data_IF_315678087389
#
_entry.id   IF_315678087389
#
_cell.length_a   1.000
_cell.length_b   1.000
_cell.length_c   1.000
_cell.angle_alpha   90.00
_cell.angle_beta   90.00
_cell.angle_gamma   90.00
#
_symmetry.space_group_name_H-M   'P 1'
#
loop_
_entity.id
_entity.type
_entity.pdbx_description
1 polymer ?
#
# COMPACT_ATOMS: atom_id res chain seq x y z
N UNK A 1 38.78 13.57 8.94
CA UNK A 1 37.79 13.35 8.03
C UNK A 1 36.35 13.81 8.29
N UNK A 2 35.74 14.46 7.29
CA UNK A 2 34.22 14.97 7.73
C UNK A 2 33.28 13.89 7.75
N UNK A 3 32.62 13.60 9.15
CA UNK A 3 31.44 12.61 8.85
C UNK A 3 30.24 12.87 7.79
N UNK A 4 30.13 12.23 7.09
CA UNK A 4 29.22 12.48 6.21
C UNK A 4 27.76 12.16 7.19
N UNK A 5 26.84 13.11 7.09
CA UNK A 5 25.52 12.48 8.00
C UNK A 5 24.70 11.32 6.93
N UNK A 6 24.42 10.36 7.92
CA UNK A 6 23.52 9.27 7.01
C UNK A 6 21.95 8.74 7.29
N UNK A 7 21.81 9.92 8.95
CA UNK A 7 20.52 9.61 9.30
C UNK A 7 20.12 11.36 9.53
N UNK A 8 18.55 11.32 9.05
CA UNK A 8 18.07 13.06 9.13
C UNK A 8 17.03 12.58 10.04
N UNK A 9 16.40 12.79 11.25
CA UNK A 9 15.38 12.64 11.70
C UNK A 9 14.89 13.91 12.58
N UNK A 10 13.72 14.44 11.87
CA UNK A 10 12.61 15.51 12.52
C UNK A 10 12.53 14.80 14.11
N UNK A 11 12.59 15.80 14.94
CA UNK A 11 11.63 16.20 16.49
C UNK A 11 10.24 15.95 16.58
N UNK A 12 10.04 15.71 17.30
CA UNK A 12 8.38 15.26 17.88
C UNK A 12 7.74 16.44 17.26
N UNK A 13 7.96 17.77 17.63
CA UNK A 13 7.31 18.69 17.13
C UNK A 13 7.05 19.07 15.63
N UNK A 14 7.69 18.04 14.87
CA UNK A 14 7.79 18.46 13.24
C UNK A 14 6.68 17.53 12.75
N UNK A 15 5.99 16.98 13.49
CA UNK A 15 4.98 16.10 12.91
C UNK A 15 4.21 16.25 12.72
N UNK A 16 3.81 16.49 11.40
CA UNK A 16 2.58 16.87 10.26
C UNK A 16 1.56 17.09 11.28
N UNK A 17 1.16 18.72 11.24
CA UNK A 17 -0.38 18.84 11.44
C UNK A 17 -1.69 18.60 10.68
N UNK A 18 -1.33 18.42 9.35
CA UNK A 18 -2.40 17.94 8.23
C UNK A 18 -1.82 17.16 7.34
N UNK A 19 -2.45 16.23 6.86
CA UNK A 19 -2.62 15.42 5.85
C UNK A 19 -2.59 16.48 4.37
N UNK A 20 -2.15 15.90 3.19
CA UNK A 20 -2.04 16.46 1.62
C UNK A 20 -2.82 15.61 0.85
N UNK A 21 -3.50 16.41 0.54
CA UNK A 21 -4.68 15.29 -0.62
C UNK A 21 -4.19 15.85 -1.91
N UNK A 22 -3.61 15.48 -2.55
CA UNK A 22 -2.92 15.41 -3.99
C UNK A 22 -4.31 15.69 -5.11
N UNK A 23 -5.50 15.28 -4.85
CA UNK A 23 -6.49 15.37 -5.59
C UNK A 23 -7.03 16.89 -6.04
N UNK A 24 -6.77 17.91 -4.87
CA UNK A 24 -7.17 19.18 -5.03
C UNK A 24 -6.44 19.62 -6.28
N UNK A 25 -5.32 19.05 -5.92
CA UNK A 25 -3.94 19.89 -7.15
C UNK A 25 -3.80 19.39 -8.94
N UNK A 26 -4.49 17.84 -8.56
CA UNK A 26 -4.47 17.04 -9.93
C UNK A 26 -5.06 17.84 -10.92
N UNK A 27 -4.61 18.11 -12.54
CA UNK A 27 -5.32 18.32 -13.60
C UNK A 27 -6.23 17.93 -14.25
N UNK A 28 -6.54 16.26 -14.00
CA UNK A 28 -7.49 16.16 -13.95
C UNK A 28 -8.11 15.34 -12.94
N UNK A 29 -9.54 15.43 -12.60
CA UNK A 29 -9.54 14.92 -11.27
C UNK A 29 -9.94 13.14 -11.65
N UNK A 30 -9.88 12.68 -10.77
CA UNK A 30 -10.64 10.88 -11.32
C UNK A 30 -12.01 10.87 -11.37
N UNK A 31 -12.12 9.98 -11.80
CA UNK A 31 -14.09 9.96 -12.27
C UNK A 31 -14.53 9.06 -11.10
N UNK A 32 -15.85 9.12 -10.83
CA UNK A 32 -16.47 8.97 -9.40
C UNK A 32 -16.36 7.29 -9.39
N UNK A 33 -16.86 7.12 -8.13
CA UNK A 33 -16.91 5.95 -8.21
C UNK A 33 -18.66 5.70 -8.51
N UNK A 34 -18.83 4.51 -9.36
CA UNK A 34 -20.58 4.00 -9.74
C UNK A 34 -21.22 3.11 -8.88
N UNK A 35 -22.31 3.69 -8.54
CA UNK A 35 -23.06 2.37 -7.84
C UNK A 35 -23.02 0.81 -9.04
N UNK A 36 -22.85 -0.29 -8.22
CA UNK A 36 -22.98 -1.60 -9.75
C UNK A 36 -24.38 -1.41 -10.36
N UNK A 37 -25.44 -1.54 -9.30
CA UNK A 37 -26.86 -1.91 -10.44
C UNK A 37 -27.07 -0.68 -10.84
N UNK A 38 -27.12 0.79 -10.60
CA UNK A 38 -27.28 1.85 -11.18
C UNK A 38 -26.96 2.66 -12.43
N UNK A 39 -25.21 1.89 -12.37
CA UNK A 39 -24.33 2.64 -12.82
C UNK A 39 -24.25 4.37 -12.81
N UNK A 40 -24.98 5.01 -11.38
CA UNK A 40 -24.85 6.48 -11.19
C UNK A 40 -23.58 6.24 -10.60
N UNK A 41 -23.12 7.82 -10.68
CA UNK A 41 -21.78 8.05 -9.79
C UNK A 41 -22.67 8.13 -8.05
N UNK A 42 -21.54 7.80 -7.55
CA UNK A 42 -21.90 7.19 -5.83
C UNK A 42 -21.61 8.77 -4.86
N UNK A 43 -22.04 9.67 -4.30
CA UNK A 43 -21.97 9.72 -3.38
C UNK A 43 -21.28 10.03 -1.87
N UNK A 44 -20.60 10.65 -1.39
CA UNK A 44 -20.32 9.96 -0.04
C UNK A 44 -20.75 9.43 1.15
N UNK A 45 -22.05 9.43 1.58
CA UNK A 45 -23.61 9.63 2.11
C UNK A 45 -23.38 8.31 1.69
N UNK A 46 -23.61 7.43 0.16
CA UNK A 46 -23.68 6.00 -0.07
C UNK A 46 -22.80 5.31 0.22
N UNK A 47 -21.82 5.73 1.20
CA UNK A 47 -20.15 4.89 1.78
C UNK A 47 -20.48 4.74 2.79
N UNK A 48 -21.67 5.48 3.65
CA UNK A 48 -21.71 5.61 5.53
C UNK A 48 -22.14 4.07 5.68
N UNK A 49 -23.20 3.33 4.70
CA UNK A 49 -23.00 1.68 5.65
C UNK A 49 -22.01 0.94 5.58
N UNK A 50 -21.12 1.25 4.83
CA UNK A 50 -19.54 0.60 5.11
C UNK A 50 -18.37 1.10 5.72
N UNK A 51 -18.50 2.68 5.74
CA UNK A 51 -17.17 3.36 6.46
C UNK A 51 -17.94 4.21 7.21
N UNK A 52 -16.83 4.37 8.63
CA UNK A 52 -17.12 5.98 8.84
C UNK A 52 -17.43 6.69 7.81
N UNK A 53 -18.43 7.61 8.64
CA UNK A 53 -18.64 8.77 7.57
C UNK A 53 -17.66 10.30 7.19
N UNK A 54 -17.13 10.29 8.17
CA UNK A 54 -15.33 11.47 7.92
C UNK A 54 -14.76 10.34 6.88
N UNK A 55 -14.30 9.07 6.91
CA UNK A 55 -13.73 8.37 5.84
C UNK A 55 -14.19 8.56 4.12
N UNK A 56 -15.60 8.03 4.52
CA UNK A 56 -16.44 8.22 2.91
C UNK A 56 -16.36 10.18 2.57
N UNK A 57 -16.29 10.47 3.87
CA UNK A 57 -16.04 12.32 2.87
C UNK A 57 -14.82 12.38 2.14
N UNK A 58 -13.81 11.70 3.11
CA UNK A 58 -12.38 11.84 3.20
C UNK A 58 -12.15 11.48 1.56
N UNK A 59 -12.64 10.66 1.26
CA UNK A 59 -12.98 9.25 0.09
C UNK A 59 -13.09 9.90 -1.33
N UNK A 60 -13.86 10.83 -1.09
CA UNK A 60 -14.86 12.01 -2.09
C UNK A 60 -14.29 12.89 -1.74
N UNK A 61 -13.76 13.75 -1.43
CA UNK A 61 -12.76 15.11 -1.02
C UNK A 61 -12.20 14.90 -2.46
N UNK A 62 -12.46 16.40 -3.14
CA UNK A 62 -11.39 16.12 -4.68
C UNK A 62 -10.98 17.77 -4.37
N UNK A 63 -11.49 18.69 -3.34
CA UNK A 63 -11.36 19.60 -3.60
C UNK A 63 -10.21 20.93 -2.46
N UNK A 64 -10.54 20.03 -1.17
CA UNK A 64 -9.80 20.61 -0.41
C UNK A 64 -7.97 19.65 -0.05
N UNK A 65 -6.73 20.70 -0.10
CA UNK A 65 -5.85 20.05 -0.77
C UNK A 65 -5.16 19.41 1.01
N UNK A 66 -5.59 20.20 2.15
CA UNK A 66 -5.38 20.09 3.77
C UNK A 66 -6.37 19.32 4.39
N UNK A 67 -6.40 18.32 4.75
CA UNK A 67 -6.96 17.59 6.12
C UNK A 67 -6.45 18.07 7.31
N UNK A 68 -6.77 18.29 8.35
CA UNK A 68 -5.94 18.25 9.81
C UNK A 68 -6.34 16.76 10.04
N UNK A 69 -4.81 16.54 10.66
CA UNK A 69 -4.64 15.67 11.74
C UNK A 69 -5.18 15.65 12.85
N UNK A 70 -6.34 14.91 13.31
CA UNK A 70 -6.90 15.09 14.72
C UNK A 70 -5.42 14.79 15.68
N UNK A 71 -5.84 15.56 16.81
CA UNK A 71 -4.65 15.41 18.63
C UNK A 71 -4.48 14.01 18.88
N UNK A 72 -5.86 13.31 18.29
CA UNK A 72 -5.68 11.89 19.24
C UNK A 72 -4.93 11.19 18.05
N UNK A 73 -4.89 11.50 16.76
CA UNK A 73 -4.10 10.52 15.96
C UNK A 73 -2.88 11.09 15.76
N UNK A 74 -2.67 12.29 16.11
CA UNK A 74 -1.14 12.53 16.61
C UNK A 74 -0.48 11.98 17.61
N UNK A 75 -1.23 12.49 18.82
CA UNK A 75 -0.36 11.73 20.38
C UNK A 75 -0.22 9.87 19.64
N UNK A 76 -0.99 9.11 19.02
CA UNK A 76 -0.47 7.71 18.88
C UNK A 76 0.81 7.59 17.63
N UNK A 77 0.86 8.92 16.73
CA UNK A 77 1.89 9.30 16.11
C UNK A 77 3.13 9.30 16.62
N UNK A 78 3.38 9.84 17.85
CA UNK A 78 4.26 10.43 19.00
C UNK A 78 4.90 8.95 19.43
N UNK A 79 4.49 7.63 18.62
CA UNK A 79 5.05 6.23 19.45
C UNK A 79 5.94 5.98 18.60
N UNK A 80 6.70 6.54 17.36
CA UNK A 80 6.88 6.22 16.09
C UNK A 80 7.96 7.50 15.43
N UNK A 81 6.64 8.22 15.33
CA UNK A 81 6.98 9.19 14.01
C UNK A 81 8.17 10.53 15.00
N UNK A 82 8.71 11.32 14.50
CA UNK A 82 9.23 11.19 12.76
C UNK A 82 9.90 9.79 12.50
N UNK A 83 9.62 8.88 11.16
CA UNK A 83 10.34 8.10 10.75
C UNK A 83 11.79 8.63 10.26
N UNK A 84 12.62 7.95 10.21
CA UNK A 84 13.87 8.20 10.12
C UNK A 84 14.05 8.21 8.41
N UNK A 85 14.46 9.53 7.66
CA UNK A 85 15.41 9.48 6.67
C UNK A 85 16.83 8.85 6.05
N UNK A 86 17.13 8.04 5.54
CA UNK A 86 18.46 7.37 5.45
C UNK A 86 19.25 7.60 4.48
N UNK A 87 20.59 7.88 4.18
CA UNK A 87 21.22 7.98 2.66
C UNK A 87 22.18 6.45 2.99
N UNK A 88 21.58 5.81 1.59
CA UNK A 88 21.95 4.26 1.28
C UNK A 88 23.81 4.78 1.02
N UNK A 89 24.69 4.49 1.91
CA UNK A 89 26.31 5.14 1.41
C UNK A 89 26.75 3.68 1.49
N UNK A 90 26.24 2.58 1.59
CA UNK A 90 26.80 1.04 1.99
C UNK A 90 25.93 0.29 0.37
N UNK A 91 25.20 0.95 0.05
CA UNK A 91 24.16 0.42 -1.15
C UNK A 91 25.18 0.97 -2.28
N UNK A 92 24.86 2.51 -2.42
CA UNK A 92 25.81 3.45 -3.16
C UNK A 92 26.90 2.32 -3.40
N UNK A 93 27.89 2.35 -2.46
CA UNK A 93 29.30 1.89 -2.51
C UNK A 93 29.09 0.82 -3.00
N UNK A 94 28.34 -0.36 -3.56
CA UNK A 94 28.30 -1.76 -3.74
C UNK A 94 28.02 -1.93 -5.14
N UNK A 95 27.05 -1.04 -5.39
CA UNK A 95 26.80 -0.16 -6.53
C UNK A 95 28.11 0.42 -7.68
N UNK A 96 28.91 0.87 -7.36
CA UNK A 96 29.43 2.08 -7.53
C UNK A 96 29.27 2.85 -8.35
N UNK A 97 28.44 3.37 -7.80
CA UNK A 97 27.07 4.75 -8.73
C UNK A 97 27.54 6.04 -8.43
N UNK A 98 27.15 6.86 -8.98
CA UNK A 98 26.95 8.45 -8.71
C UNK A 98 26.07 8.66 -8.45
N UNK A 99 24.85 7.57 -8.17
CA UNK A 99 23.62 8.53 -7.45
C UNK A 99 23.83 8.43 -6.12
N UNK A 100 22.69 9.31 -5.38
CA UNK A 100 22.52 9.62 -4.29
C UNK A 100 21.22 8.75 -3.71
N UNK A 101 21.46 7.81 -2.87
CA UNK A 101 20.22 7.10 -2.56
C UNK A 101 19.51 7.36 -1.31
N UNK A 102 18.61 6.98 -0.90
CA UNK A 102 17.89 7.63 0.16
C UNK A 102 16.67 6.41 0.48
N UNK A 103 16.50 6.42 1.54
CA UNK A 103 15.28 5.98 1.73
C UNK A 103 14.48 6.51 3.05
N UNK A 104 13.31 6.92 3.00
CA UNK A 104 12.23 6.80 4.00
C UNK A 104 12.10 5.64 4.57
N UNK A 105 12.68 5.22 6.29
CA UNK A 105 12.07 4.25 6.80
C UNK A 105 11.29 3.72 7.47
N UNK A 106 10.23 3.30 7.02
CA UNK A 106 9.07 2.83 7.80
C UNK A 106 8.85 1.48 8.43
N UNK A 107 9.60 1.20 8.12
CA UNK A 107 10.07 -0.13 8.91
C UNK A 107 10.05 -0.77 10.69
N UNK A 108 10.28 1.12 11.27
CA UNK A 108 10.63 1.16 12.98
C UNK A 108 9.38 1.78 13.26
N UNK A 109 8.05 1.73 12.58
CA UNK A 109 6.85 1.62 13.05
C UNK A 109 6.95 0.23 14.07
N UNK A 110 5.81 0.43 15.46
CA UNK A 110 5.53 -0.79 16.21
C UNK A 110 4.84 -2.29 15.41
N UNK A 111 4.41 -2.11 14.60
CA UNK A 111 4.44 -3.29 13.50
C UNK A 111 4.99 -3.47 12.76
N UNK A 112 5.77 -3.20 12.36
CA UNK A 112 6.68 -3.11 11.16
C UNK A 112 6.65 -2.61 9.47
N UNK A 113 5.65 -2.12 9.47
CA UNK A 113 5.19 -1.41 8.37
C UNK A 113 4.68 0.12 7.95
N UNK A 114 5.02 0.87 7.26
CA UNK A 114 3.90 2.31 6.44
C UNK A 114 2.21 1.92 7.18
N UNK A 115 1.64 1.16 7.32
CA UNK A 115 0.32 0.58 7.17
C UNK A 115 -0.33 1.68 8.65
N UNK A 116 0.55 1.20 9.82
CA UNK A 116 0.21 1.57 10.92
C UNK A 116 0.02 3.32 10.84
N UNK A 117 -0.02 4.13 10.00
CA UNK A 117 -0.18 5.58 9.96
C UNK A 117 -1.55 5.58 9.61
N UNK A 118 -2.52 5.18 7.99
CA UNK A 118 -3.98 5.17 7.74
C UNK A 118 -4.41 4.21 9.06
N UNK A 119 -3.99 3.09 9.65
CA UNK A 119 -4.59 2.46 10.28
C UNK A 119 -4.90 3.11 11.55
N UNK A 120 -4.53 3.45 12.43
CA UNK A 120 -4.70 4.95 13.43
C UNK A 120 -6.19 5.68 13.18
N UNK A 121 -5.65 6.64 12.03
CA UNK A 121 -6.92 7.08 11.66
C UNK A 121 -8.02 6.51 11.35
N UNK A 122 -8.11 5.87 10.82
CA UNK A 122 -9.41 4.46 10.57
C UNK A 122 -10.03 4.49 11.80
N UNK A 123 -9.24 3.92 12.61
CA UNK A 123 -9.62 3.22 14.47
C UNK A 123 -10.16 4.83 15.17
N UNK A 124 -9.04 5.75 14.44
CA UNK A 124 -9.87 7.17 15.53
C UNK A 124 -11.25 7.56 15.25
N UNK A 125 -11.24 7.32 13.30
CA UNK A 125 -12.68 8.05 13.03
C UNK A 125 -13.64 7.08 12.88
N UNK A 126 -13.40 5.80 12.99
CA UNK A 126 -14.38 4.65 13.72
C UNK A 126 -14.96 4.73 15.00
N UNK A 127 -14.43 5.16 16.05
CA UNK A 127 -14.37 5.75 17.23
C UNK A 127 -15.13 6.75 17.50
N UNK A 128 -14.87 7.83 16.79
CA UNK A 128 -15.12 9.23 16.83
C UNK A 128 -16.99 8.89 17.09
N UNK A 129 -16.96 8.19 15.47
CA UNK A 129 -18.80 8.06 15.15
C UNK A 129 -19.18 7.22 15.80
N UNK A 130 -19.04 6.61 17.47
CA UNK A 130 -19.52 5.70 18.53
C UNK A 130 -19.72 3.81 17.64
N UNK A 131 -18.69 3.74 16.70
CA UNK A 131 -18.46 2.03 16.28
C UNK A 131 -17.88 1.85 17.57
N UNK A 132 -18.02 0.27 17.78
CA UNK A 132 -17.23 -0.51 18.99
C UNK A 132 -17.08 -1.81 17.76
N UNK A 133 -17.20 -1.91 16.95
CA UNK A 133 -16.64 -3.01 16.33
C UNK A 133 -15.93 -3.03 14.73
N UNK A 134 -15.05 -2.76 14.12
CA UNK A 134 -14.71 -2.87 12.49
C UNK A 134 -14.29 -4.47 12.32
N UNK A 135 -14.11 -4.29 11.28
CA UNK A 135 -13.50 -5.57 10.41
C UNK A 135 -12.89 -4.91 9.03
N UNK A 136 -11.86 -6.20 8.79
CA UNK A 136 -10.89 -6.06 7.40
C UNK A 136 -10.72 -7.10 7.20
N UNK A 137 -9.93 -7.22 5.38
CA UNK A 137 -9.08 -8.11 5.14
C UNK A 137 -7.64 -8.06 5.73
N UNK A 138 -6.86 -8.84 5.31
CA UNK A 138 -5.51 -8.72 5.22
C UNK A 138 -4.79 -10.04 4.23
N UNK A 139 -3.96 -9.40 3.13
CA UNK A 139 -3.48 -10.17 2.18
C UNK A 139 -2.20 -11.17 3.48
N UNK A 140 -1.15 -10.46 3.03
CA UNK A 140 -0.04 -10.80 3.91
C UNK A 140 0.45 -10.73 5.56
N UNK A 141 -0.91 -10.25 6.28
CA UNK A 141 -1.28 -9.52 7.53
C UNK A 141 -0.64 -8.67 8.10
N UNK A 142 0.15 -7.96 7.27
CA UNK A 142 0.96 -6.41 7.70
C UNK A 142 -0.04 -5.74 8.11
N UNK A 143 -1.33 -5.45 7.31
CA UNK A 143 -2.47 -4.64 7.79
C UNK A 143 -2.94 -4.89 8.87
N UNK A 144 -3.54 -6.20 8.14
CA UNK A 144 -3.99 -6.83 9.91
C UNK A 144 -3.56 -6.56 11.30
N UNK A 145 -2.23 -6.61 11.51
CA UNK A 145 -1.07 -6.44 12.56
C UNK A 145 -1.44 -4.56 12.83
N UNK A 146 -1.48 -4.09 11.82
CA UNK A 146 -1.16 -2.47 12.04
C UNK A 146 -2.84 -2.20 12.70
N UNK A 147 -3.95 -2.65 12.00
CA UNK A 147 -4.88 -2.34 12.66
C UNK A 147 -5.45 -3.10 13.79
N UNK A 148 -5.09 -3.98 14.00
CA UNK A 148 -5.06 -4.69 15.60
C UNK A 148 -4.21 -3.89 16.75
N UNK A 149 -3.06 -3.25 16.57
CA UNK A 149 -2.97 -2.23 16.90
C UNK A 149 -3.26 -1.08 16.91
N UNK A 150 -3.96 0.19 16.27
CA UNK A 150 -4.96 1.00 16.19
C UNK A 150 -6.10 0.77 16.76
N UNK A 151 -6.58 -0.81 16.37
CA UNK A 151 -7.84 -1.00 17.17
C UNK A 151 -7.92 -0.98 18.90
N UNK A 152 -6.72 -2.00 19.67
CA UNK A 152 -6.60 -1.40 21.10
C UNK A 152 -6.23 -0.66 21.00
N UNK A 153 -5.42 0.69 20.23
CA UNK A 153 -5.42 2.08 21.08
C UNK A 153 -6.57 3.16 21.15
N UNK A 154 -7.66 2.71 20.37
CA UNK A 154 -8.70 3.50 20.42
C UNK A 154 -9.75 2.50 21.27
N UNK A 155 -9.80 1.37 21.85
CA UNK A 155 -10.96 0.40 22.47
C UNK A 155 -12.00 0.04 21.77
N UNK A 156 -11.35 -0.25 19.87
CA UNK A 156 -12.50 -1.45 19.12
C UNK A 156 -12.26 -2.70 19.37
N UNK A 157 -13.36 -3.59 19.19
CA UNK A 157 -13.14 -4.93 18.61
C UNK A 157 -12.88 -4.77 17.61
N UNK A 158 -11.73 -5.58 16.79
CA UNK A 158 -11.57 -6.10 15.45
C UNK A 158 -11.78 -7.66 15.09
N UNK A 159 -12.23 -7.95 13.86
CA UNK A 159 -12.15 -8.94 13.10
C UNK A 159 -11.54 -8.51 11.92
N UNK A 160 -10.65 -9.67 11.12
CA UNK A 160 -10.16 -9.98 10.39
C UNK A 160 -9.80 -11.14 9.69
N UNK A 161 -10.32 -10.87 8.37
CA UNK A 161 -9.98 -12.17 7.45
C UNK A 161 -9.09 -12.34 6.62
N UNK A 162 -7.91 -13.15 6.64
CA UNK A 162 -6.72 -13.44 6.52
C UNK A 162 -6.67 -14.07 5.10
N UNK A 163 -6.05 -14.08 4.15
CA UNK A 163 -5.95 -14.84 2.73
C UNK A 163 -5.83 -16.52 3.49
N UNK A 164 -6.13 -17.48 2.75
CA UNK A 164 -5.81 -18.70 3.67
C UNK A 164 -4.63 -18.98 3.39
N UNK A 165 -3.72 -19.34 2.35
CA UNK A 165 -2.10 -19.70 1.75
C UNK A 165 -1.75 -18.56 2.89
N UNK A 166 -1.49 -17.26 3.04
CA UNK A 166 -0.77 -16.52 4.33
C UNK A 166 -1.03 -16.43 5.40
N UNK A 167 -2.69 -17.38 6.18
CA UNK A 167 -2.72 -17.84 7.11
C UNK A 167 -2.07 -18.48 7.80
N UNK A 168 -1.81 -19.68 6.72
CA UNK A 168 -0.81 -20.56 6.68
C UNK A 168 0.46 -20.78 6.61
N UNK A 169 1.17 -19.87 5.99
CA UNK A 169 2.28 -19.77 5.54
C UNK A 169 3.45 -18.53 6.55
N UNK A 170 2.65 -17.48 6.85
CA UNK A 170 2.38 -16.49 8.25
C UNK A 170 2.10 -16.53 9.10
N UNK A 171 2.21 -18.01 10.13
CA UNK A 171 1.65 -18.00 11.37
C UNK A 171 2.33 -16.43 12.31
N UNK A 172 3.46 -15.91 12.47
CA UNK A 172 3.71 -15.21 13.39
C UNK A 172 2.73 -13.79 13.07
N UNK A 173 2.30 -13.37 12.13
CA UNK A 173 1.43 -12.45 11.30
C UNK A 173 0.12 -12.50 12.33
N UNK A 174 -0.70 -13.83 12.21
CA UNK A 174 -1.66 -13.94 12.82
C UNK A 174 -1.30 -13.74 14.24
N UNK A 175 -0.30 -14.29 15.28
CA UNK A 175 0.05 -14.54 16.92
C UNK A 175 0.09 -12.47 17.12
N UNK A 176 0.83 -11.94 15.95
CA UNK A 176 0.68 -10.45 16.68
C UNK A 176 -0.79 -9.95 16.61
N UNK A 177 -1.27 -10.32 15.47
CA UNK A 177 -2.85 -10.02 15.75
C UNK A 177 -3.52 -10.34 16.65
N UNK A 178 -3.39 -11.36 17.17
CA UNK A 178 -4.41 -11.80 18.37
C UNK A 178 -3.49 -11.52 19.71
N UNK A 179 -2.13 -10.75 19.41
CA UNK A 179 -1.31 -10.20 20.55
C UNK A 179 -2.28 -9.00 21.13
N UNK A 180 -2.67 -8.08 19.58
CA UNK A 180 -2.99 -7.09 19.65
C UNK A 180 -4.90 -6.91 20.50
N UNK A 181 -5.32 -8.28 20.45
CA UNK A 181 -6.68 -8.91 20.66
C UNK A 181 -7.63 -9.07 19.63
N UNK A 182 -7.20 -9.35 18.32
CA UNK A 182 -7.88 -9.33 16.89
C UNK A 182 -8.34 -10.54 17.01
N UNK A 183 -9.53 -10.72 16.49
CA UNK A 183 -9.95 -12.20 16.04
C UNK A 183 -9.56 -12.60 14.42
N UNK A 184 -8.97 -13.37 14.10
CA UNK A 184 -8.49 -13.72 12.68
C UNK A 184 -8.69 -14.83 12.48
N UNK A 185 -9.83 -14.76 11.16
CA UNK A 185 -10.51 -15.74 10.62
C UNK A 185 -9.64 -16.29 8.86
N UNK A 186 -9.19 -17.52 8.51
CA UNK A 186 -8.81 -17.43 7.57
C UNK A 186 -9.96 -17.46 6.43
N UNK A 187 -9.71 -16.95 5.15
CA UNK A 187 -10.59 -16.95 4.20
C UNK A 187 -10.08 -17.62 2.78
N UNK A 188 -11.16 -18.12 2.55
CA UNK A 188 -12.37 -18.34 2.31
C UNK A 188 -13.00 -18.99 3.79
N UNK A 189 -13.88 -18.24 4.30
CA UNK A 189 -14.33 -19.27 5.65
C UNK A 189 -15.38 -19.52 5.29
N UNK A 190 -16.24 -20.87 6.56
CA UNK A 190 -18.22 -21.02 6.72
C UNK A 190 -18.39 -20.13 7.46
N UNK A 191 -17.82 -18.79 7.69
CA UNK A 191 -18.88 -18.24 8.39
C UNK A 191 -19.26 -16.85 7.69
N UNK A 192 -19.24 -17.09 6.78
CA UNK A 192 -19.84 -15.85 5.61
C UNK A 192 -20.80 -16.60 4.57
N UNK A 193 -21.72 -15.79 4.21
CA UNK A 193 -22.38 -16.26 2.98
C UNK A 193 -21.24 -16.34 1.54
N UNK A 194 -20.21 -15.27 1.50
CA UNK A 194 -19.63 -15.05 0.13
C UNK A 194 -18.18 -16.29 0.64
N UNK A 195 -17.96 -16.25 1.50
CA UNK A 195 -17.00 -17.93 1.72
C UNK A 195 -17.93 -18.93 1.77
N UNK A 196 -18.86 -19.75 1.79
CA UNK A 196 -19.62 -20.70 1.94
C UNK A 196 -19.89 -20.89 0.25
N UNK A 197 -20.24 -19.77 -0.23
CA UNK A 197 -20.58 -19.84 -2.16
C UNK A 197 -18.95 -20.22 -2.51
N UNK A 198 -18.27 -19.70 -2.05
CA UNK A 198 -16.63 -19.94 -2.86
C UNK A 198 -16.20 -21.17 -2.52
N UNK A 199 -16.17 -21.69 -1.28
CA UNK A 199 -15.70 -22.87 -0.97
C UNK A 199 -16.77 -24.14 -1.68
N UNK A 200 -18.10 -23.97 -1.96
CA UNK A 200 -18.84 -24.91 -2.71
C UNK A 200 -18.73 -25.05 -3.52
N UNK A 201 -18.04 -23.77 -4.30
CA UNK A 201 -18.00 -23.56 -5.80
C UNK A 201 -16.47 -24.38 -6.24
N UNK A 202 -15.47 -23.78 -5.59
CA UNK A 202 -14.08 -24.10 -5.04
C UNK A 202 -13.44 -24.28 -4.05
N UNK A 203 -13.46 -26.04 -3.90
CA UNK A 203 -13.37 -26.64 -1.94
C UNK A 203 -11.52 -26.11 -1.53
N UNK A 204 -11.00 -26.49 -2.47
CA UNK A 204 -9.49 -26.08 -2.48
C UNK A 204 -8.95 -24.59 -2.57
N UNK A 205 -10.10 -24.01 -2.78
CA UNK A 205 -9.84 -22.49 -2.71
C UNK A 205 -8.87 -21.60 -2.02
N UNK A 206 -7.88 -21.10 -2.44
CA UNK A 206 -6.52 -20.78 -1.99
C UNK A 206 -6.37 -19.11 -0.86
N UNK A 207 -7.40 -17.93 -1.40
CA UNK A 207 -8.35 -17.31 -0.91
C UNK A 207 -7.50 -16.47 -1.80
N UNK A 208 -8.07 -14.84 -2.03
CA UNK A 208 -7.48 -13.77 -2.82
C UNK A 208 -8.27 -12.62 -1.85
N UNK A 209 -7.15 -11.85 -2.32
CA UNK A 209 -7.93 -10.66 -1.71
C UNK A 209 -9.10 -10.15 -1.39
N UNK A 210 -9.54 -10.35 -3.16
CA UNK A 210 -11.00 -10.06 -3.44
C UNK A 210 -11.85 -10.90 -2.79
N UNK A 211 -12.05 -11.64 -2.20
CA UNK A 211 -12.43 -12.86 -1.16
C UNK A 211 -12.51 -12.30 -0.03
N UNK A 212 -11.43 -12.18 0.90
CA UNK A 212 -10.82 -11.44 2.11
C UNK A 212 -11.98 -10.20 2.17
N UNK A 213 -12.15 -9.40 1.17
CA UNK A 213 -12.72 -8.37 1.09
C UNK A 213 -14.18 -8.36 1.25
N UNK A 214 -14.94 -8.84 0.38
CA UNK A 214 -16.22 -9.67 0.29
C UNK A 214 -16.19 -9.83 1.84
N UNK A 215 -15.95 -10.78 2.33
CA UNK A 215 -16.55 -11.45 4.04
C UNK A 215 -16.17 -10.69 4.93
N UNK A 216 -15.20 -9.78 4.61
CA UNK A 216 -14.98 -8.86 5.99
C UNK A 216 -16.16 -7.34 5.69
N UNK A 217 -17.02 -7.24 4.26
CA UNK A 217 -17.71 -5.69 3.94
C UNK A 217 -19.01 -6.80 4.83
N UNK A 218 -19.43 -8.17 4.05
CA UNK A 218 -20.15 -8.84 4.77
C UNK A 218 -20.60 -9.03 5.91
N UNK A 219 -20.06 -9.12 7.02
CA UNK A 219 -19.30 -9.19 8.67
C UNK A 219 -19.79 -7.86 8.73
N UNK A 220 -19.03 -6.72 8.16
CA UNK A 220 -19.71 -5.58 9.03
C UNK A 220 -21.09 -4.86 8.21
N UNK A 221 -22.26 -5.38 7.75
CA UNK A 221 -23.19 -4.78 7.27
C UNK A 221 -24.19 -5.87 7.88
N UNK A 222 -23.51 -7.28 8.20
CA UNK A 222 -24.85 -7.62 9.02
C UNK A 222 -24.30 -7.50 11.03
N UNK A 223 -23.61 -6.61 11.31
CA UNK A 223 -23.13 -6.03 12.68
C UNK A 223 -23.73 -5.18 12.79
N UNK A 224 -24.46 -4.72 14.11
CA UNK A 224 -24.88 -3.78 14.35
C UNK A 224 -23.65 -2.95 14.38
N UNK A 225 -23.52 -1.71 14.70
CA UNK A 225 -22.20 -1.08 15.09
C UNK A 225 -20.78 -1.24 14.34
N UNK A 226 -20.84 -1.72 13.83
CA UNK A 226 -19.90 -2.10 12.59
C UNK A 226 -19.60 -1.48 11.69
N UNK A 227 -18.23 -1.19 11.27
CA UNK A 227 -17.75 -0.63 10.09
C UNK A 227 -16.56 -1.40 9.29
N UNK A 228 -16.29 -0.98 8.40
CA UNK A 228 -15.26 -1.92 7.12
C UNK A 228 -14.21 -1.01 7.08
N UNK A 229 -13.41 -1.33 7.33
CA UNK A 229 -11.40 -0.40 7.10
C UNK A 229 -10.63 -1.20 6.38
N UNK A 230 -10.14 -0.34 5.27
CA UNK A 230 -9.21 -1.33 4.06
C UNK A 230 -7.56 -0.80 4.04
N UNK A 231 -6.86 -1.58 4.27
CA UNK A 231 -5.32 -1.13 4.24
C UNK A 231 -4.42 -0.14 3.12
N UNK A 232 -5.30 -0.38 1.53
CA UNK A 232 -4.84 0.30 0.48
C UNK A 232 -5.85 0.66 -0.15
N UNK A 233 -5.37 0.94 -1.63
CA UNK A 233 -6.62 1.37 -2.24
C UNK A 233 -7.38 2.87 -2.68
N UNK A 234 -7.97 3.04 -1.53
CA UNK A 234 -8.70 4.10 -0.89
C UNK A 234 -8.12 4.91 -1.43
N UNK A 235 -8.98 6.67 -1.60
CA UNK A 235 -8.43 8.36 -1.27
C UNK A 235 -7.99 7.76 -0.47
N UNK A 236 -8.73 7.93 0.72
CA UNK A 236 -8.41 8.28 2.09
C UNK A 236 -7.37 7.35 2.62
N UNK A 237 -7.29 6.16 2.64
CA UNK A 237 -6.10 5.63 2.87
C UNK A 237 -5.07 6.15 2.15
N UNK A 238 -4.49 6.46 1.26
CA UNK A 238 -3.16 7.30 0.58
C UNK A 238 -3.21 8.36 1.36
N UNK A 239 -4.07 9.45 1.19
CA UNK A 239 -4.35 10.13 1.99
C UNK A 239 -3.84 10.69 3.27
N UNK A 240 -4.03 9.66 4.81
CA UNK A 240 -3.57 9.40 5.87
C UNK A 240 -1.76 9.37 5.56
N UNK A 241 -1.61 8.11 4.22
CA UNK A 241 -0.36 7.87 4.08
C UNK A 241 1.03 9.28 3.66
N UNK A 242 0.06 10.36 3.39
CA UNK A 242 1.15 11.56 3.07
C UNK A 242 2.40 12.09 3.89
N UNK A 243 1.52 11.91 5.32
CA UNK A 243 2.56 12.06 6.31
C UNK A 243 4.10 11.22 5.66
N UNK A 244 4.56 10.30 5.66
CA UNK A 244 5.66 9.91 4.97
C UNK A 244 6.13 10.78 4.24
N UNK A 245 5.82 11.56 3.10
CA UNK A 245 6.23 12.34 2.06
C UNK A 245 6.55 13.59 3.09
N UNK A 246 5.19 13.94 3.65
CA UNK A 246 5.84 15.26 4.57
C UNK A 246 6.62 15.70 5.07
N UNK A 247 7.02 14.16 6.06
CA UNK A 247 8.40 14.24 6.41
C UNK A 247 9.41 14.48 5.88
N UNK A 248 9.61 13.55 4.50
CA UNK A 248 10.54 12.72 4.18
C UNK A 248 11.12 14.90 3.30
N UNK A 249 9.98 15.48 2.64
CA UNK A 249 10.53 16.62 2.07
C UNK A 249 11.48 17.49 3.21
N UNK A 250 10.70 17.79 4.21
CA UNK A 250 11.67 18.16 5.15
C UNK A 250 13.26 17.44 5.62
N UNK A 251 13.66 16.27 5.78
CA UNK A 251 14.66 15.84 5.86
C UNK A 251 15.19 15.80 4.57
N UNK A 252 14.79 15.78 3.05
CA UNK A 252 15.51 15.74 1.98
C UNK A 252 16.43 17.32 2.24
N UNK A 253 15.58 18.10 2.78
CA UNK A 253 15.79 19.74 3.32
C UNK A 253 17.22 19.88 4.04
N UNK A 254 17.11 18.88 4.92
CA UNK A 254 17.76 18.95 5.93
C UNK A 254 18.99 18.51 5.22
N UNK A 255 18.83 17.43 4.23
CA UNK A 255 20.31 16.75 3.56
C UNK A 255 20.51 18.04 2.68
N UNK A 256 20.20 18.75 2.59
CA UNK A 256 20.67 19.54 1.26
C UNK A 256 20.38 19.38 -0.41
N UNK A 257 18.99 18.53 -0.54
CA UNK A 257 19.23 17.52 -1.56
C UNK A 257 17.69 17.64 -2.34
N UNK A 258 17.06 17.35 -3.19
CA UNK A 258 16.07 17.17 -3.79
C UNK A 258 16.22 16.20 -4.35
N UNK A 259 14.66 15.30 -4.41
CA UNK A 259 14.92 14.06 -5.49
C UNK A 259 14.55 14.26 -6.93
N UNK A 260 15.41 13.37 -7.73
CA UNK A 260 15.16 13.28 -9.10
C UNK A 260 14.49 12.31 -9.30
N UNK A 261 14.20 11.26 -8.40
CA UNK A 261 13.15 10.62 -8.42
C UNK A 261 12.68 10.22 -7.47
N UNK A 262 11.36 9.62 -7.06
CA UNK A 262 10.83 9.00 -6.01
C UNK A 262 10.18 8.01 -6.49
N UNK A 263 10.42 6.70 -5.98
CA UNK A 263 9.68 4.77 -5.62
C UNK A 263 9.33 4.63 -4.55
N UNK A 264 7.79 4.33 -5.11
CA UNK A 264 7.58 3.05 -4.19
C UNK A 264 7.09 1.80 -4.69
N UNK A 265 6.82 0.85 -3.96
CA UNK A 265 6.51 -0.76 -3.61
C UNK A 265 4.80 -0.49 -3.98
N UNK A 266 4.21 -0.99 -5.28
CA UNK A 266 2.69 -0.91 -5.25
C UNK A 266 2.12 -2.08 -5.53
N UNK A 267 1.04 -2.16 -4.87
CA UNK A 267 0.28 -2.93 -4.11
C UNK A 267 -1.69 -2.16 -4.51
N UNK A 268 -1.88 -1.70 -3.95
CA UNK A 268 -2.92 -0.71 -4.62
C UNK A 268 -3.01 0.87 -4.52
N UNK A 269 -1.72 1.34 -3.96
CA UNK A 269 -0.73 2.58 -4.64
C UNK A 269 -0.28 3.36 -3.11
N UNK A 270 -1.08 3.14 -1.88
CA UNK A 270 -0.60 3.58 -0.50
C UNK A 270 0.91 4.11 -0.26
N UNK A 271 1.51 2.95 -0.21
CA UNK A 271 2.96 2.81 -0.07
C UNK A 271 3.77 3.94 -1.02
N UNK A 272 3.18 4.21 -2.47
CA UNK A 272 3.96 4.95 -3.49
C UNK A 272 2.92 6.78 -3.18
N UNK A 273 1.70 6.24 -3.05
CA UNK A 273 1.28 7.71 -2.88
C UNK A 273 1.73 8.49 -1.28
N UNK A 274 1.79 7.62 -0.54
CA UNK A 274 2.53 8.18 0.46
C UNK A 274 3.49 9.29 0.61
N UNK A 275 4.66 8.42 -0.31
CA UNK A 275 5.92 9.13 -0.20
C UNK A 275 6.04 10.16 -1.40
N UNK A 276 5.33 10.14 -2.64
CA UNK A 276 5.38 10.66 -3.64
C UNK A 276 4.14 11.63 -3.89
N UNK A 277 3.20 11.54 -3.18
CA UNK A 277 2.08 12.89 -3.57
C UNK A 277 2.87 13.96 -2.77
N UNK A 278 3.07 14.08 -1.27
CA UNK A 278 3.84 15.68 -1.22
C UNK A 278 4.62 16.42 -1.76
N UNK A 279 5.97 15.31 -2.51
CA UNK A 279 6.74 16.44 -3.81
C UNK A 279 6.15 16.65 -5.34
N UNK A 280 4.82 15.34 -5.26
CA UNK A 280 3.79 16.05 -6.32
C UNK A 280 3.29 17.59 -6.21
N UNK A 281 3.12 17.74 -5.42
CA UNK A 281 2.47 19.52 -5.44
C UNK A 281 3.58 19.97 -5.90
N UNK A 282 4.88 20.01 -5.54
CA UNK A 282 6.03 21.02 -6.24
C UNK A 282 5.95 20.49 -7.72
N UNK A 283 5.65 19.49 -7.86
CA UNK A 283 5.39 19.22 -9.77
C UNK A 283 4.32 19.90 -10.04
N UNK A 284 3.27 19.81 -9.33
CA UNK A 284 1.50 20.09 -10.60
C UNK A 284 1.78 21.83 -10.03
N UNK A 285 2.32 22.82 -9.17
CA UNK A 285 2.48 23.93 -8.45
C UNK A 285 3.27 24.55 -9.14
N UNK A 286 4.30 23.64 -9.08
CA UNK A 286 5.96 24.53 -8.89
C UNK A 286 6.58 24.20 -10.60
N UNK A 287 6.16 23.14 -10.98
CA UNK A 287 6.89 22.70 -11.97
C UNK A 287 8.36 22.15 -11.74
N UNK A 288 8.66 21.50 -10.54
CA UNK A 288 9.68 20.61 -10.16
C UNK A 288 9.81 19.78 -10.91
N UNK A 289 10.75 19.01 -11.71
CA UNK A 289 10.69 17.81 -12.19
C UNK A 289 11.65 16.89 -11.71
N UNK A 290 10.39 16.25 -11.32
CA UNK A 290 10.66 14.31 -10.43
C UNK A 290 10.34 13.99 -10.74
N UNK A 291 11.17 12.63 -11.23
CA UNK A 291 10.07 11.28 -11.54
C UNK A 291 9.14 10.14 -10.43
N UNK A 292 8.23 10.04 -10.81
CA UNK A 292 7.88 9.08 -9.47
C UNK A 292 7.05 7.34 -10.43
N UNK A 293 8.09 6.53 -9.76
CA UNK A 293 8.04 5.51 -10.30
C UNK A 293 7.07 4.40 -8.79
N UNK A 294 6.44 3.97 -9.10
CA UNK A 294 5.53 2.92 -9.00
C UNK A 294 6.09 1.45 -9.06
N UNK A 295 6.79 0.52 -8.26
CA UNK A 295 7.21 -0.70 -8.65
C UNK A 295 6.37 -2.37 -8.09
N UNK A 296 5.64 -2.16 -8.78
CA UNK A 296 4.75 -3.95 -9.23
C UNK A 296 5.62 -5.00 -9.25
N UNK A 297 4.89 -6.03 -8.69
CA UNK A 297 5.07 -7.70 -9.37
C UNK A 297 4.93 -7.68 -10.59
N UNK A 298 6.33 -8.30 -11.40
CA UNK A 298 5.60 -9.09 -13.33
C UNK A 298 4.79 -9.50 -13.07
N UNK A 299 4.34 -10.72 -11.46
CA UNK A 299 3.31 -11.38 -11.91
C UNK A 299 1.72 -10.95 -11.54
N UNK A 300 1.74 -9.76 -11.24
CA UNK A 300 0.82 -8.86 -10.83
C UNK A 300 0.78 -7.48 -11.23
N UNK A 301 0.77 -7.72 -12.65
CA UNK A 301 1.35 -6.10 -14.17
C UNK A 301 -0.05 -5.42 -13.78
N UNK A 302 -0.41 -4.89 -12.97
CA UNK A 302 -1.76 -4.43 -13.69
C UNK A 302 -1.38 -2.77 -13.75
N UNK A 303 -0.39 -1.83 -13.47
CA UNK A 303 0.00 -0.57 -14.04
C UNK A 303 0.48 -0.89 -15.41
N UNK A 304 1.49 -1.71 -15.69
CA UNK A 304 2.32 -2.20 -16.24
C UNK A 304 1.56 -3.04 -17.93
N UNK A 305 0.46 -3.76 -17.66
CA UNK A 305 0.02 -4.41 -18.31
C UNK A 305 -1.73 -4.63 -18.48
N UNK A 306 -2.09 -4.30 -17.21
CA UNK A 306 -3.49 -3.82 -17.05
C UNK A 306 -4.18 -2.93 -18.00
N UNK A 307 -5.72 -2.88 -18.13
CA UNK A 307 -6.76 -1.97 -18.46
C UNK A 307 -7.00 -1.22 -17.60
N UNK A 308 -7.00 0.16 -18.22
CA UNK A 308 -7.87 1.42 -17.60
C UNK A 308 -9.57 1.60 -17.78
N UNK A 309 -10.11 0.42 -16.44
CA UNK A 309 -11.51 0.38 -16.68
C UNK A 309 -12.60 0.70 -15.32
N UNK A 310 -13.46 0.99 -15.49
CA UNK A 310 -14.73 0.25 -14.56
C UNK A 310 -14.58 -1.06 -13.66
N UNK A 311 -13.88 -1.62 -12.50
CA UNK A 311 -13.94 -2.94 -11.77
C UNK A 311 -14.34 -2.85 -10.76
N UNK A 312 -14.90 -4.00 -10.00
CA UNK A 312 -15.40 -4.06 -8.63
C UNK A 312 -13.93 -4.21 -7.81
N UNK A 313 -13.69 -3.81 -6.60
CA UNK A 313 -12.58 -3.92 -5.58
C UNK A 313 -12.96 -5.05 -4.76
N UNK A 314 -13.80 -6.26 -5.21
CA UNK A 314 -13.72 -7.18 -4.84
C UNK A 314 -14.67 -8.02 -5.37
N UNK A 315 -14.58 -9.61 -4.95
CA UNK A 315 -14.72 -10.76 -5.92
C UNK A 315 -16.11 -11.13 -5.77
N UNK A 316 -16.56 -10.67 -4.91
CA UNK A 316 -18.08 -10.85 -4.95
C UNK A 316 -19.06 -9.69 -5.42
N UNK A 317 -18.38 -8.59 -5.88
CA UNK A 317 -19.11 -7.64 -6.15
C UNK A 317 -19.82 -6.66 -5.30
N UNK A 318 -19.63 -6.55 -4.43
CA UNK A 318 -20.27 -6.03 -3.02
C UNK A 318 -19.65 -4.70 -3.08
N UNK A 319 -18.29 -3.81 -3.27
CA UNK A 319 -17.64 -2.88 -3.36
C UNK A 319 -18.54 -1.96 -4.45
N UNK A 320 -18.24 -0.78 -4.52
CA UNK A 320 -18.32 0.34 -5.80
C UNK A 320 -17.82 0.05 -7.41
N UNK A 321 -18.06 0.03 -8.06
CA UNK A 321 -16.98 0.08 -9.42
C UNK A 321 -16.16 1.14 -9.46
N UNK A 322 -15.01 1.02 -9.43
CA UNK A 322 -13.86 2.32 -9.41
C UNK A 322 -13.38 2.13 -10.84
N UNK A 323 -13.20 3.85 -10.85
CA UNK A 323 -12.03 3.84 -12.14
C UNK A 323 -10.69 3.41 -11.94
N UNK A 324 -10.57 1.91 -12.72
CA UNK A 324 -9.15 1.55 -11.79
C UNK A 324 -7.92 1.15 -13.32
N UNK A 325 -6.89 1.36 -12.95
CA UNK A 325 -5.71 0.19 -13.94
C UNK A 325 -5.91 -1.23 -13.16
N UNK A 326 -6.51 -2.07 -14.38
CA UNK A 326 -7.22 -3.89 -13.60
C UNK A 326 -6.39 -4.84 -14.19
N UNK A 327 -6.28 -5.47 -13.73
CA UNK A 327 -6.55 -7.11 -13.97
C UNK A 327 -7.61 -7.84 -14.63
N UNK A 328 -8.92 -7.22 -13.68
CA UNK A 328 -10.44 -8.38 -13.41
C UNK A 328 -10.16 -8.16 -12.11
N UNK A 329 -11.23 -8.42 -11.20
CA UNK A 329 -11.72 -8.52 -9.94
C UNK A 329 -11.95 -10.09 -9.67
N UNK A 330 -11.91 -10.78 -10.74
CA UNK A 330 -11.36 -12.24 -10.39
C UNK A 330 -10.24 -12.92 -11.12
N UNK A 331 -8.86 -11.98 -11.18
CA UNK A 331 -7.63 -12.16 -11.28
C UNK A 331 -6.96 -12.91 -9.90
N UNK A 332 -6.82 -13.94 -9.94
CA UNK A 332 -6.15 -14.86 -9.22
C UNK A 332 -4.67 -14.68 -9.14
N UNK A 333 -3.53 -13.85 -7.90
CA UNK A 333 -2.11 -13.42 -8.31
C UNK A 333 -1.54 -14.92 -7.98
N UNK A 334 -0.61 -14.92 -8.84
CA UNK A 334 0.43 -15.90 -8.37
C UNK A 334 1.00 -16.05 -7.13
N UNK A 335 1.37 -17.44 -6.27
CA UNK A 335 1.99 -17.43 -4.96
C UNK A 335 3.14 -16.58 -4.40
N UNK A 336 3.05 -15.29 -5.02
CA UNK A 336 4.50 -14.34 -4.24
C UNK A 336 4.67 -13.91 -3.25
N UNK A 337 5.94 -13.96 -2.62
CA UNK A 337 5.77 -13.91 -1.30
C UNK A 337 5.59 -12.15 -0.88
N UNK A 338 5.63 -11.11 -1.68
CA UNK A 338 5.19 -10.24 -1.56
C UNK A 338 3.45 -10.13 -1.31
N UNK A 339 2.91 -10.48 -0.44
CA UNK A 339 1.71 -10.88 -0.87
C UNK A 339 0.84 -9.85 0.03
N UNK A 340 1.11 -8.31 0.36
CA UNK A 340 0.89 -7.05 0.00
C UNK A 340 0.82 -6.56 -1.03
N UNK A 341 1.47 -7.05 -1.96
CA UNK A 341 1.28 -6.45 -3.73
C UNK A 341 0.50 -7.28 -4.56
N UNK A 342 -0.02 -8.40 -4.53
CA UNK A 342 -0.89 -8.89 -5.25
C UNK A 342 -2.46 -9.07 -5.26
N UNK A 343 -2.82 -7.46 -5.94
CA UNK A 343 -4.13 -7.04 -5.73
C UNK A 343 -4.20 -6.59 -6.95
N UNK A 344 -5.45 -7.01 -7.64
CA UNK A 344 -6.15 -6.88 -9.22
C UNK A 344 -5.50 -5.45 -9.81
N UNK A 345 -5.93 -4.73 -8.59
CA UNK A 345 -6.47 -3.14 -9.01
C UNK A 345 -5.83 -2.00 -8.57
N UNK A 346 -5.30 -0.88 -9.02
CA UNK A 346 -4.81 0.32 -8.70
C UNK A 346 -6.18 1.67 -8.16
N UNK A 347 -5.41 1.87 -7.01
CA UNK A 347 -6.20 3.45 -6.46
C UNK A 347 -6.48 4.07 -7.59
N UNK A 348 -7.91 4.75 -7.46
CA UNK A 348 -8.20 5.28 -8.62
C UNK A 348 -7.26 6.91 -8.55
N UNK A 349 -6.67 7.39 -7.47
CA UNK A 349 -6.19 8.70 -7.78
C UNK A 349 -4.89 7.72 -8.55
N UNK A 350 -4.32 7.26 -8.67
CA UNK A 350 -2.92 6.47 -8.82
C UNK A 350 -3.28 6.35 -10.63
N UNK A 351 -4.18 5.80 -10.92
CA UNK A 351 -4.94 5.47 -12.40
C UNK A 351 -4.77 6.67 -12.67
N UNK A 352 -5.38 7.71 -12.22
CA UNK A 352 -5.14 8.97 -13.35
C UNK A 352 -4.20 9.51 -13.22
N UNK A 353 -3.94 9.58 -12.23
CA UNK A 353 -2.06 9.98 -12.60
C UNK A 353 -0.77 8.93 -13.78
N UNK A 354 -1.48 7.94 -13.79
CA UNK A 354 -0.36 6.90 -14.68
C UNK A 354 -1.30 7.76 -16.05
N UNK A 355 -2.83 7.54 -16.18
CA UNK A 355 -2.82 8.11 -17.46
C UNK A 355 -3.10 9.31 -17.93
N UNK A 356 -2.79 10.27 -16.68
CA UNK A 356 -2.31 11.57 -17.42
C UNK A 356 -0.83 11.81 -17.28
N UNK A 357 0.38 10.73 -17.35
CA UNK A 357 2.21 10.52 -17.60
C UNK A 357 2.48 11.34 -16.36
N UNK A 358 1.75 11.62 -15.68
CA UNK A 358 2.46 12.68 -14.33
C UNK A 358 3.01 10.80 -13.24
N UNK A 359 3.33 9.96 -13.62
CA UNK A 359 3.41 9.13 -12.96
C UNK A 359 4.20 7.84 -14.11
N UNK A 360 5.28 6.89 -13.80
CA UNK A 360 5.71 5.62 -14.68
C UNK A 360 5.20 4.44 -13.77
N UNK A 361 5.17 3.71 -13.99
CA UNK A 361 5.17 2.04 -13.66
C UNK A 361 6.27 1.18 -14.38
N UNK A 362 6.94 0.22 -13.15
CA UNK A 362 7.91 -1.05 -13.61
C UNK A 362 7.40 -2.11 -13.00
N UNK A 363 7.21 -3.39 -13.64
CA UNK A 363 7.33 -4.30 -13.27
C UNK A 363 8.56 -5.20 -12.75
N UNK A 364 8.69 -5.67 -11.55
CA UNK A 364 10.00 -6.57 -11.06
C UNK A 364 9.54 -8.28 -10.62
N UNK A 365 10.33 -8.69 -11.35
CA UNK A 365 10.67 -10.18 -10.90
C UNK A 365 10.66 -10.32 -9.70
N UNK A 366 10.09 -11.45 -9.10
CA UNK A 366 10.50 -11.86 -7.60
C UNK A 366 12.09 -12.11 -7.08
N UNK A 367 12.47 -12.92 -8.48
CA UNK A 367 14.18 -13.05 -7.92
C UNK A 367 14.90 -11.72 -7.63
N UNK A 368 14.97 -11.02 -8.70
CA UNK A 368 15.21 -9.67 -8.73
C UNK A 368 15.07 -8.92 -7.86
N UNK A 369 13.95 -8.84 -7.01
CA UNK A 369 13.27 -8.64 -6.01
C UNK A 369 14.49 -8.80 -4.56
N UNK A 370 14.41 -10.14 -4.48
CA UNK A 370 15.33 -10.81 -3.32
C UNK A 370 16.48 -10.39 -3.61
N UNK A 371 17.19 -10.51 -4.65
CA UNK A 371 18.52 -9.98 -5.18
C UNK A 371 18.66 -8.72 -4.83
N UNK A 372 17.73 -8.02 -4.85
CA UNK A 372 18.15 -6.53 -4.48
C UNK A 372 17.85 -6.38 -2.64
N UNK A 373 17.22 -7.07 -2.13
CA UNK A 373 16.91 -7.06 -0.69
C UNK A 373 18.28 -7.42 0.07
N UNK A 374 18.17 -8.97 -0.39
CA UNK A 374 20.01 -9.52 0.21
C UNK A 374 20.72 -8.18 -0.40
N UNK A 375 20.68 -7.73 -1.14
CA UNK A 375 21.86 -6.78 -0.93
C UNK A 375 22.03 -5.33 0.00
N UNK A 376 20.04 -5.01 -0.29
CA UNK A 376 20.23 -4.14 0.66
C UNK A 376 20.35 -4.30 2.55
N UNK A 377 19.84 -5.45 2.74
CA UNK A 377 20.76 -6.20 4.40
C UNK A 377 22.33 -6.08 4.45
N UNK A 378 22.12 -6.61 2.95
CA UNK A 378 23.79 -6.79 3.36
C UNK A 378 25.15 -5.33 3.42
N UNK A 379 24.38 -4.63 2.63
CA UNK A 379 24.86 -2.59 3.29
C UNK A 379 24.24 -1.84 3.50
N UNK A 380 23.38 -2.13 3.97
CA UNK A 380 22.14 -1.32 4.94
C UNK A 380 21.90 -1.69 6.50
N UNK A 381 21.90 -3.16 6.41
CA UNK A 381 21.59 -3.91 7.92
C UNK A 381 20.60 -3.81 8.22
N UNK A 382 19.51 -4.12 6.91
CA UNK A 382 17.69 -4.29 7.32
C UNK A 382 17.65 -5.03 6.32
N UNK A 383 17.17 -6.15 6.76
CA UNK A 383 16.04 -6.94 5.93
C UNK A 383 14.45 -6.69 5.60
N UNK A 384 14.72 -6.22 4.29
CA UNK A 384 13.18 -5.87 4.13
C UNK A 384 12.30 -6.47 3.63
N UNK A 385 10.86 -6.05 3.93
CA UNK A 385 9.78 -6.94 3.78
C UNK A 385 9.70 -7.06 2.23
N UNK A 386 9.34 -8.35 2.03
CA UNK A 386 9.28 -8.68 0.10
C UNK A 386 8.90 -7.88 -0.78
N UNK A 387 7.62 -6.53 -0.21
CA UNK A 387 7.13 -5.83 -0.46
C UNK A 387 7.82 -4.73 -1.06
N UNK A 388 9.04 -4.09 0.01
CA UNK A 388 9.85 -3.07 -0.08
C UNK A 388 10.88 -3.56 -1.09
N UNK A 389 11.31 -4.70 -1.27
CA UNK A 389 12.68 -5.59 -1.96
C UNK A 389 11.74 -5.21 -3.49
N UNK A 390 10.78 -5.19 -3.85
CA UNK A 390 10.11 -4.36 -5.43
C UNK A 390 10.59 -3.02 -5.50
N UNK A 391 10.55 -1.94 -4.54
CA UNK A 391 11.19 -0.41 -4.47
C UNK A 391 12.61 -0.50 -4.59
N UNK A 392 13.40 -1.31 -3.99
CA UNK A 392 14.83 -1.20 -3.85
C UNK A 392 15.70 -1.72 -4.91
N UNK A 393 14.48 -2.77 -5.53
CA UNK A 393 15.20 -3.24 -7.18
C UNK A 393 14.79 -2.16 -7.69
N UNK A 394 13.99 -1.54 -8.45
CA UNK A 394 13.49 -0.59 -9.11
C UNK A 394 15.06 0.78 -8.68
N UNK A 395 15.23 0.83 -7.93
CA UNK A 395 16.35 1.81 -7.60
C UNK A 395 17.60 1.40 -7.56
N UNK A 396 17.82 0.12 -7.82
CA UNK A 396 19.08 -0.04 -8.54
C UNK A 396 19.13 -0.39 -9.51
N UNK A 397 18.00 -0.58 -10.27
CA UNK A 397 17.90 -0.65 -11.54
C UNK A 397 18.23 0.91 -12.22
N UNK A 398 17.54 2.18 -11.69
CA UNK A 398 17.77 3.46 -12.03
C UNK A 398 19.21 3.89 -11.47
N UNK A 399 20.09 3.40 -10.24
CA UNK A 399 21.28 3.72 -9.79
C UNK A 399 22.66 2.74 -10.89
N UNK A 400 21.77 1.70 -11.20
CA UNK A 400 22.73 1.66 -12.84
C UNK A 400 23.03 2.13 -13.98
N UNK A 401 22.04 2.83 -13.99
CA UNK A 401 21.65 4.11 -15.06
C UNK A 401 22.75 5.13 -15.05
N UNK A 402 22.17 5.40 -13.83
CA UNK A 402 23.59 6.59 -13.49
C UNK A 402 24.84 6.38 -13.63
N UNK A 403 25.06 5.09 -13.04
CA UNK A 403 26.38 4.43 -13.65
C UNK A 403 26.88 4.27 -14.97
N UNK A 404 25.93 3.73 -15.86
CA UNK A 404 26.06 3.93 -17.11
C UNK A 404 26.51 5.08 -17.59
N UNK A 405 25.25 6.17 -17.81
CA UNK A 405 25.91 7.71 -18.36
C UNK A 405 26.67 8.49 -17.43
N UNK A 406 26.91 8.14 -16.23
CA UNK A 406 27.79 9.14 -15.51
C UNK A 406 27.23 9.99 -15.06
N UNK A 407 25.92 10.54 -14.84
CA UNK A 407 25.23 11.36 -14.33
C UNK A 407 24.61 10.84 -12.89
N UNK A 408 24.92 12.06 -11.73
CA UNK A 408 24.48 11.67 -10.60
C UNK A 408 22.82 11.71 -10.60
N UNK A 409 22.19 11.19 -9.92
CA UNK A 409 20.63 11.44 -9.52
C UNK A 409 20.58 11.09 -8.02
N UNK A 410 19.35 12.07 -7.68
CA UNK A 410 19.07 11.87 -6.43
C UNK A 410 17.93 10.76 -6.30
N UNK A 411 18.00 9.62 -5.73
CA UNK A 411 17.36 8.81 -5.72
C UNK A 411 16.46 8.22 -4.57
N UNK A 412 14.91 8.32 -3.93
CA UNK A 412 14.48 8.35 -2.51
C UNK A 412 13.33 7.32 -3.00
N UNK A 413 13.57 6.34 -2.13
CA UNK A 413 12.78 5.35 -1.88
C UNK A 413 12.00 5.16 -0.68
N UNK A 414 10.50 4.18 -0.57
CA UNK A 414 10.11 4.30 0.51
C UNK A 414 10.36 2.69 0.67
N UNK A 415 11.26 2.24 2.32
CA UNK A 415 11.32 1.72 2.61
C UNK A 415 9.55 0.88 3.48
N UNK A 416 8.85 0.30 2.26
CA UNK A 416 7.68 -0.05 3.69
C UNK A 416 7.52 -0.70 4.64
N UNK A 417 8.44 -1.53 4.98
CA UNK A 417 8.34 -2.27 6.24
C UNK A 417 9.73 -3.19 6.30
N UNK A 418 9.97 -3.86 7.51
CA UNK A 418 11.02 -4.99 7.38
C UNK A 418 10.70 -6.33 7.28
N UNK A 419 11.56 -7.46 6.96
CA UNK A 419 10.88 -8.80 6.89
C UNK A 419 11.39 -9.80 7.72
N UNK A 420 11.52 -9.16 9.01
CA UNK A 420 12.00 -10.16 10.22
C UNK A 420 11.11 -11.17 10.32
N UNK A 421 9.93 -10.72 9.90
CA UNK A 421 8.62 -12.14 10.02
C UNK A 421 8.00 -12.45 8.85
N UNK A 422 9.32 -12.38 7.35
CA UNK A 422 8.74 -13.06 6.44
C UNK A 422 10.13 -13.88 5.82
N UNK A 423 10.93 -14.28 7.08
CA UNK A 423 12.64 -15.43 6.97
C UNK A 423 11.78 -16.33 6.35
N UNK A 424 10.91 -17.09 6.47
CA UNK A 424 10.40 -18.11 5.37
C UNK A 424 10.63 -17.96 4.01
N UNK A 425 10.69 -16.85 3.51
CA UNK A 425 10.83 -16.71 2.15
C UNK A 425 12.06 -16.71 1.66
N UNK A 426 12.51 -15.17 2.62
CA UNK A 426 14.40 -15.61 2.61
C UNK A 426 15.05 -16.88 2.65
N UNK A 427 14.52 -18.10 3.81
CA UNK A 427 15.08 -19.12 3.40
C UNK A 427 14.85 -19.72 2.32
N UNK A 428 13.37 -20.10 1.26
CA UNK A 428 13.18 -20.27 0.47
C UNK A 428 14.26 -19.65 -1.09
N UNK A 429 14.22 -18.51 -0.23
CA UNK A 429 15.37 -17.31 -1.91
C UNK A 429 16.93 -17.95 -1.59
N UNK A 430 17.18 -18.48 -0.43
CA UNK A 430 18.61 -18.80 -0.05
C UNK A 430 18.84 -20.54 -0.40
N UNK A 431 17.93 -21.42 -0.58
CA UNK A 431 17.88 -22.71 -0.87
C UNK A 431 17.55 -23.19 -2.12
N UNK A 432 17.59 -21.58 -2.96
CA UNK A 432 17.15 -21.70 -5.11
C UNK A 432 15.76 -22.12 -4.97
N UNK A 433 14.77 -22.09 -3.81
CA UNK A 433 13.59 -22.84 -4.17
C UNK A 433 12.63 -21.61 -4.97
N UNK A 434 13.09 -20.65 -4.45
CA UNK A 434 12.18 -19.58 -5.43
C UNK A 434 12.01 -19.36 -7.07
N UNK A 435 10.85 -19.23 -7.48
CA UNK A 435 10.64 -19.12 -9.10
C UNK A 435 10.17 -17.53 -9.53
N UNK A 436 10.11 -17.47 -10.17
CA UNK A 436 9.53 -15.86 -11.12
C UNK A 436 7.90 -16.42 -12.10
N UNK A 437 7.08 -15.75 -11.97
CA UNK A 437 5.87 -16.11 -12.02
C UNK A 437 5.55 -15.44 -12.94
N UNK A 438 5.60 -15.60 -14.53
CA UNK A 438 5.34 -15.17 -15.62
C UNK A 438 3.55 -15.15 -15.57
N UNK A 439 2.99 -13.89 -16.07
CA UNK A 439 1.82 -13.69 -16.26
C UNK A 439 1.64 -13.92 -17.77
N UNK A 440 0.95 -14.75 -18.50
CA UNK A 440 0.52 -14.91 -20.44
C UNK A 440 0.06 -13.84 -20.76
N UNK A 441 -0.09 -13.29 -21.42
CA UNK A 441 -1.09 -12.51 -22.80
C UNK A 441 -2.26 -12.63 -22.78
N UNK A 442 -2.64 -14.42 -22.54
CA UNK A 442 -3.78 -15.41 -22.87
C UNK A 442 -4.30 -15.27 -21.59
N UNK A 443 -3.90 -15.32 -20.31
CA UNK A 443 -4.53 -15.02 -19.23
C UNK A 443 -4.39 -13.82 -18.80
N UNK A 444 -4.62 -12.45 -19.23
CA UNK A 444 -4.64 -11.24 -19.00
C UNK A 444 -5.53 -10.77 -19.96
N UNK A 445 -5.89 -11.44 -20.82
CA UNK A 445 -6.95 -11.34 -22.12
C UNK A 445 -8.16 -11.63 -21.69
N UNK A 446 -7.89 -12.88 -20.93
CA UNK A 446 -8.97 -13.87 -20.33
C UNK A 446 -9.53 -13.06 -19.45
N UNK A 447 -9.01 -12.55 -18.28
CA UNK A 447 -9.36 -11.78 -17.23
C UNK A 447 -9.98 -10.28 -17.59
N UNK A 448 -9.49 -9.78 -18.36
CA UNK A 448 -9.90 -8.78 -19.04
C UNK A 448 -11.40 -8.52 -19.54
N UNK A 449 -11.20 -9.44 -20.56
CA UNK A 449 -12.67 -9.88 -21.05
C UNK A 449 -13.63 -10.07 -20.62
N UNK A 450 -13.82 -10.35 -19.19
CA UNK A 450 -14.92 -10.86 -18.40
C UNK A 450 -15.59 -9.16 -17.85
N UNK A 451 -14.74 -8.44 -17.88
CA UNK A 451 -15.11 -6.87 -17.80
C UNK A 451 -15.83 -6.30 -18.59
N UNK A 452 -16.34 -7.22 -19.69
CA UNK A 452 -17.13 -6.31 -20.77
C UNK A 452 -18.97 -6.66 -20.56
N UNK A 453 -18.46 -7.45 -19.64
CA UNK A 453 -20.19 -7.58 -18.74
C UNK A 453 -20.26 -6.97 -17.77
N UNK A 454 -19.55 -5.88 -17.34
CA UNK A 454 -19.97 -4.78 -16.53
C UNK A 454 -20.31 -3.36 -17.03
N UNK A 455 -19.59 -3.57 -18.52
CA UNK A 455 -20.21 -2.01 -19.05
C UNK A 455 -19.09 -1.33 -19.24
#
# INVERSE_FOLDING_TARGET
MSTKTKRFILPESEIPTRWYNVMADMPNKPMPPLNPATKQPLKASDLYPIFAEALADQEMNQTDPWIDIPDEVREQYKNYRCTPLVRAYGLEKALGTPAHIYFKNESVSPVGSHKLNSALAQAYYCKRQGVTNITTETGAGQWGAALSYAAKAFGLELAVYMVKISYEQKPYRRSIMQTFGAQVTASPSMSTKAGRKILTEHPNHQGSLGTAISEAIELAMSTPNCKYTLGSVLSHVTLHQTIIGLEAEKQMEMAGEYPDLIIGCFGGGSNFGGISFPFMRHTLKEGRKTRYIAAEPDSCPKLTRGVFRYDFGDEAGYTPLLPMFTLGHNFAPANIHAGGLRYHGAGVIVSQLLKDKLMEAVDIPQLESFDAGCLFAQTEGIIPAPESCHAIAAAVREARKCTESGEPKVILFNLWGHGLIDMAAYDKYLAGDLVNYSLSDEQIKRNIGELDAIG
#
